data_IF_652593332471
#
_entry.id   IF_652593332471
#
_cell.length_a   1.000
_cell.length_b   1.000
_cell.length_c   1.000
_cell.angle_alpha   90.00
_cell.angle_beta   90.00
_cell.angle_gamma   90.00
#
_symmetry.space_group_name_H-M   'P 1'
#
loop_
_entity.id
_entity.type
_entity.pdbx_description
1 polymer ?
#
# COMPACT_ATOMS: atom_id res chain seq x y z
N UNK A 1 -46.53 2.95 11.21
CA UNK A 1 -45.47 3.43 11.60
C UNK A 1 -44.08 2.59 11.50
N UNK A 2 -44.06 1.44 11.43
CA UNK A 2 -42.96 -0.01 11.07
C UNK A 2 -41.86 -0.26 9.74
N UNK A 3 -42.65 0.22 8.77
CA UNK A 3 -41.91 0.82 7.45
C UNK A 3 -40.69 1.55 7.28
N UNK A 4 -40.80 2.56 8.64
CA UNK A 4 -40.03 4.11 8.00
C UNK A 4 -38.72 3.23 8.72
N UNK A 5 -38.23 2.77 9.84
CA UNK A 5 -37.21 2.10 10.39
C UNK A 5 -36.39 1.28 9.20
N UNK A 6 -36.90 0.35 8.47
CA UNK A 6 -35.88 -0.70 7.48
C UNK A 6 -35.62 0.45 6.90
N UNK A 7 -35.83 1.26 6.06
CA UNK A 7 -35.35 2.65 5.21
C UNK A 7 -34.25 3.05 5.38
N UNK A 8 -33.95 3.79 6.61
CA UNK A 8 -32.73 4.09 7.52
C UNK A 8 -31.94 3.26 7.82
N UNK A 9 -32.23 2.36 8.29
CA UNK A 9 -31.47 0.70 8.28
C UNK A 9 -30.36 0.64 7.09
N UNK A 10 -30.93 0.62 6.10
CA UNK A 10 -29.77 -0.05 4.83
C UNK A 10 -29.48 1.62 3.87
N UNK A 11 -29.71 2.30 4.43
CA UNK A 11 -28.44 3.91 4.09
C UNK A 11 -27.61 3.89 4.77
N UNK A 12 -27.55 3.28 6.70
CA UNK A 12 -26.35 2.81 7.45
C UNK A 12 -24.96 1.98 6.72
N UNK A 13 -25.51 1.01 5.95
CA UNK A 13 -24.96 -0.09 5.24
C UNK A 13 -24.19 0.49 4.03
N UNK A 14 -24.83 1.70 3.48
CA UNK A 14 -23.98 1.75 1.99
C UNK A 14 -22.37 2.59 2.70
N UNK A 15 -22.17 1.79 3.75
CA UNK A 15 -19.91 2.36 3.77
C UNK A 15 -19.75 1.96 2.51
N UNK A 16 -19.29 2.60 1.76
CA UNK A 16 -18.43 2.68 0.38
C UNK A 16 -17.28 1.97 0.72
N UNK A 17 -16.77 0.92 0.25
CA UNK A 17 -15.59 0.31 0.65
C UNK A 17 -14.62 1.74 -0.48
N UNK A 18 -14.70 2.85 -0.12
CA UNK A 18 -13.56 3.39 -0.06
C UNK A 18 -11.96 2.79 0.18
N UNK A 19 -11.13 2.63 -0.70
CA UNK A 19 -9.55 3.07 -0.24
C UNK A 19 -9.48 3.57 0.82
N UNK A 20 -8.13 3.27 1.57
CA UNK A 20 -7.84 3.78 2.78
C UNK A 20 -5.99 4.31 2.55
N UNK A 21 -5.88 4.91 2.18
CA UNK A 21 -4.51 5.64 3.00
C UNK A 21 -4.41 5.66 4.08
N UNK A 22 -3.09 4.68 4.74
CA UNK A 22 -2.90 4.34 5.92
C UNK A 22 -1.50 5.00 6.47
N UNK A 23 -1.50 6.09 7.60
CA UNK A 23 -0.29 6.69 7.82
C UNK A 23 0.56 5.51 9.13
N UNK A 24 1.01 4.87 9.02
CA UNK A 24 2.02 4.31 9.82
C UNK A 24 3.30 4.51 9.69
N UNK A 25 4.28 4.89 10.70
CA UNK A 25 5.50 4.92 11.06
C UNK A 25 6.00 3.92 10.02
N UNK A 26 7.46 4.06 9.54
CA UNK A 26 8.25 2.83 8.41
C UNK A 26 8.43 1.62 9.82
N UNK A 27 8.54 1.93 10.80
CA UNK A 27 9.03 0.93 11.75
C UNK A 27 7.85 0.02 12.40
N UNK A 28 7.11 0.80 12.01
CA UNK A 28 5.28 0.29 12.75
C UNK A 28 5.05 -0.82 11.22
N UNK A 29 4.64 0.19 10.59
CA UNK A 29 4.42 -0.69 8.96
C UNK A 29 5.04 -2.20 9.00
N UNK A 30 6.78 -2.07 9.18
CA UNK A 30 7.95 -3.12 8.85
C UNK A 30 7.60 -4.36 9.90
N UNK A 31 7.07 -4.03 11.41
CA UNK A 31 6.34 -4.71 12.53
C UNK A 31 5.16 -4.89 12.55
N UNK A 32 4.60 -4.99 11.76
CA UNK A 32 2.80 -5.34 11.25
C UNK A 32 3.49 -6.20 9.94
N UNK A 33 4.45 -5.91 9.00
CA UNK A 33 4.36 -7.03 8.42
C UNK A 33 5.07 -8.17 9.04
N UNK A 34 6.12 -8.40 9.55
CA UNK A 34 6.70 -9.29 10.29
C UNK A 34 6.06 -10.44 10.83
N UNK A 35 5.08 -10.02 11.91
CA UNK A 35 4.11 -10.21 12.93
C UNK A 35 2.80 -10.65 12.53
N UNK A 36 2.77 -10.89 10.82
CA UNK A 36 1.53 -11.18 10.42
C UNK A 36 1.68 -12.70 10.40
N UNK A 37 0.60 -13.47 10.88
CA UNK A 37 0.82 -14.80 11.38
C UNK A 37 -0.19 -15.73 9.67
N UNK A 38 0.02 -14.70 8.49
CA UNK A 38 -0.67 -15.84 7.70
C UNK A 38 0.62 -16.34 6.60
N UNK A 39 0.42 -17.60 5.94
CA UNK A 39 1.64 -18.04 5.71
C UNK A 39 2.70 -17.29 4.30
N UNK A 40 1.64 -16.17 3.82
CA UNK A 40 2.19 -15.64 2.71
C UNK A 40 1.84 -13.63 3.01
N UNK A 41 3.09 -13.16 2.85
CA UNK A 41 2.69 -11.65 3.08
C UNK A 41 3.40 -11.45 1.26
N UNK A 42 2.44 -10.41 0.83
CA UNK A 42 2.77 -9.84 -0.26
C UNK A 42 3.08 -7.92 -0.02
N UNK A 43 4.31 -7.91 -0.67
CA UNK A 43 4.87 -6.14 -0.29
C UNK A 43 4.66 -6.14 -1.78
N UNK A 44 3.74 -4.73 -2.48
CA UNK A 44 3.45 -4.29 -3.67
C UNK A 44 4.05 -2.96 -3.78
N UNK A 45 5.06 -2.15 -4.78
CA UNK A 45 5.42 -1.34 -4.87
C UNK A 45 4.35 -0.53 -5.62
N UNK A 46 3.34 0.09 -5.56
CA UNK A 46 2.78 1.54 -6.18
C UNK A 46 3.25 2.22 -6.50
N UNK A 47 3.13 3.01 -7.47
CA UNK A 47 3.47 4.20 -8.11
C UNK A 47 2.16 5.12 -8.87
N UNK A 48 1.69 6.37 -8.57
CA UNK A 48 0.56 6.73 -8.74
C UNK A 48 1.21 7.62 -10.30
N UNK A 49 2.38 7.74 -10.69
CA UNK A 49 2.40 7.95 -12.35
C UNK A 49 2.98 6.92 -13.08
N UNK A 50 2.93 5.84 -12.81
CA UNK A 50 3.47 4.53 -13.46
C UNK A 50 2.12 3.90 -13.88
N UNK A 51 1.97 3.86 -15.28
CA UNK A 51 -0.11 3.36 -15.83
C UNK A 51 0.27 1.73 -15.08
N UNK A 52 0.99 0.90 -15.69
CA UNK A 52 1.03 -0.28 -15.22
C UNK A 52 0.51 -0.82 -13.86
N UNK A 53 1.42 0.26 -12.75
CA UNK A 53 1.19 0.06 -11.06
C UNK A 53 -0.86 0.75 -11.14
N UNK A 54 -1.25 1.54 -12.11
CA UNK A 54 -2.60 1.70 -11.89
C UNK A 54 -3.42 0.89 -12.54
N UNK A 55 -3.12 0.34 -13.39
CA UNK A 55 -3.75 -0.75 -13.94
C UNK A 55 -4.09 -1.57 -13.14
N UNK A 56 -2.66 -2.29 -12.82
CA UNK A 56 -2.97 -3.19 -12.08
C UNK A 56 -3.28 -3.66 -10.79
N UNK A 57 -2.75 -2.49 -10.06
CA UNK A 57 -3.09 -2.37 -8.78
C UNK A 57 -5.04 -2.97 -8.24
N UNK A 58 -5.50 -2.47 -8.64
CA UNK A 58 -7.19 -3.11 -8.55
C UNK A 58 -7.26 -4.25 -8.68
N UNK A 59 -6.33 -4.98 -9.50
CA UNK A 59 -6.87 -6.10 -10.19
C UNK A 59 -6.43 -6.99 -9.10
N UNK A 60 -5.08 -7.13 -8.54
CA UNK A 60 -4.08 -7.73 -7.38
C UNK A 60 -4.52 -7.61 -6.27
N UNK A 61 -4.78 -6.10 -6.06
CA UNK A 61 -5.71 -5.99 -4.65
C UNK A 61 -7.03 -7.21 -4.59
N UNK A 62 -7.70 -7.08 -5.77
CA UNK A 62 -9.35 -7.84 -5.56
C UNK A 62 -8.75 -9.26 -5.43
N UNK A 63 -7.68 -9.68 -6.25
CA UNK A 63 -6.80 -11.18 -6.03
C UNK A 63 -6.98 -11.51 -4.84
N UNK A 64 -6.11 -10.67 -4.34
CA UNK A 64 -5.04 -10.85 -3.02
C UNK A 64 -6.00 -10.80 -1.97
N UNK A 65 -7.39 -9.89 -1.71
CA UNK A 65 -8.47 -9.63 -0.59
C UNK A 65 -9.20 -10.38 -0.50
N UNK A 66 -9.40 -11.95 -1.35
CA UNK A 66 -9.96 -12.98 -1.66
C UNK A 66 -9.23 -14.30 -0.83
N UNK A 67 -7.94 -14.18 -0.59
CA UNK A 67 -7.23 -15.15 -0.23
C UNK A 67 -7.18 -15.21 1.16
N UNK A 68 -7.58 -16.14 2.05
CA UNK A 68 -7.26 -16.37 3.52
C UNK A 68 -5.97 -16.32 3.88
N UNK A 69 -5.01 -16.98 2.85
CA UNK A 69 -3.38 -17.26 3.09
C UNK A 69 -2.69 -16.20 2.82
N UNK A 70 -3.12 -14.88 2.73
CA UNK A 70 -2.10 -13.75 1.95
C UNK A 70 -2.42 -12.76 3.07
N UNK A 71 -1.39 -11.96 3.32
CA UNK A 71 -1.83 -10.52 3.93
C UNK A 71 -0.41 -9.94 2.27
N UNK A 72 -1.73 -8.36 2.36
CA UNK A 72 -1.45 -7.63 1.13
C UNK A 72 -1.11 -6.23 1.41
N UNK A 73 0.39 -5.82 1.54
CA UNK A 73 0.87 -4.21 1.31
C UNK A 73 1.64 -3.90 0.66
N UNK A 74 0.40 -3.00 -0.02
CA UNK A 74 0.81 -1.88 -1.26
C UNK A 74 1.32 -0.95 -0.71
N UNK A 75 2.46 -0.71 -0.57
CA UNK A 75 3.32 0.48 -0.46
C UNK A 75 3.52 1.82 -1.04
N UNK A 76 3.73 2.66 -0.99
CA UNK A 76 3.33 4.26 -1.94
C UNK A 76 4.45 4.73 -1.24
N UNK A 77 5.55 5.50 -1.68
CA UNK A 77 6.15 6.63 -1.34
C UNK A 77 5.82 7.80 -1.38
N UNK A 78 4.87 8.64 -1.86
CA UNK A 78 4.86 9.41 -2.41
C UNK A 78 3.62 10.00 -1.10
N UNK A 79 3.36 11.37 -1.35
CA UNK A 79 2.47 12.10 -0.53
C UNK A 79 1.30 11.37 -0.21
N UNK A 80 0.58 11.18 1.17
CA UNK A 80 -0.77 11.04 1.68
C UNK A 80 -1.69 11.39 0.70
N UNK A 81 -1.80 12.89 0.19
CA UNK A 81 -2.50 13.71 -0.61
C UNK A 81 -2.74 13.10 -1.55
N UNK A 82 -1.45 13.30 -2.44
CA UNK A 82 -1.36 12.30 -4.08
C UNK A 82 -2.07 11.08 -4.00
N UNK A 83 -1.91 9.86 -2.90
CA UNK A 83 -2.52 8.76 -2.99
C UNK A 83 -3.83 8.84 -2.62
N UNK A 84 -4.56 9.57 -1.84
CA UNK A 84 -5.93 10.12 -1.95
C UNK A 84 -6.31 10.60 -2.99
N UNK A 85 -5.94 11.30 -3.34
CA UNK A 85 -6.63 11.82 -4.88
C UNK A 85 -6.58 10.89 -5.77
N UNK A 86 -5.39 9.74 -5.48
CA UNK A 86 -5.32 8.27 -6.56
C UNK A 86 -6.42 7.96 -6.41
N UNK A 87 -6.42 7.42 -4.74
CA UNK A 87 -7.76 6.28 -4.79
C UNK A 87 -9.13 6.96 -5.25
N UNK A 88 -8.97 8.31 -5.00
CA UNK A 88 -10.55 9.19 -5.33
C UNK A 88 -10.70 8.81 -6.63
N UNK A 89 -10.01 9.33 -7.66
CA UNK A 89 -9.97 9.34 -8.91
C UNK A 89 -10.29 8.28 -9.39
N UNK A 90 -10.00 6.77 -9.34
CA UNK A 90 -9.51 5.70 -9.81
C UNK A 90 -10.75 4.80 -8.87
N UNK A 91 -11.45 5.31 -7.94
CA UNK A 91 -12.05 4.29 -7.07
C UNK A 91 -11.53 2.98 -6.52
N UNK A 92 -10.18 2.96 -6.49
CA UNK A 92 -9.44 1.76 -5.84
C UNK A 92 -9.73 1.54 -4.78
N UNK A 93 -9.93 0.30 -4.43
CA UNK A 93 -10.22 -0.07 -2.45
C UNK A 93 -9.16 -0.47 -1.81
N UNK A 94 -9.17 -0.62 -0.58
CA UNK A 94 -8.16 -1.43 -0.23
C UNK A 94 -7.45 -0.76 0.68
N UNK A 95 -6.19 -0.91 1.93
CA UNK A 95 -5.79 -0.34 2.21
C UNK A 95 -3.98 0.49 1.61
N UNK A 96 -4.20 1.45 1.43
CA UNK A 96 -2.35 1.88 0.75
C UNK A 96 -1.15 2.26 1.67
N UNK A 97 -0.42 1.21 2.32
CA UNK A 97 0.49 2.50 3.13
C UNK A 97 1.78 3.45 2.58
N UNK A 98 1.77 4.47 2.96
CA UNK A 98 2.45 5.57 2.94
C UNK A 98 3.93 5.36 3.55
N UNK A 99 4.88 5.29 2.77
CA UNK A 99 6.41 5.04 3.75
C UNK A 99 6.94 5.92 2.96
N UNK A 100 8.15 6.32 4.16
CA UNK A 100 9.48 7.15 4.35
C UNK A 100 8.98 8.55 4.24
N UNK A 101 7.63 8.74 4.69
CA UNK A 101 7.02 10.46 4.83
C UNK A 101 8.39 11.26 5.37
N UNK A 102 8.70 10.92 6.40
CA UNK A 102 10.25 11.28 7.02
C UNK A 102 11.26 12.15 6.13
N UNK A 103 11.43 11.87 5.08
CA UNK A 103 12.29 12.25 4.36
C UNK A 103 12.42 13.84 4.47
N UNK A 104 12.98 14.52 5.08
CA UNK A 104 13.34 15.66 4.93
C UNK A 104 14.23 15.88 3.75
N UNK A 105 13.36 16.99 2.93
CA UNK A 105 13.56 17.70 1.97
C UNK A 105 15.05 18.87 2.12
N UNK A 106 15.88 18.51 1.67
CA UNK A 106 17.41 19.19 1.90
C UNK A 106 16.92 20.53 0.81
N UNK A 107 16.72 21.36 1.75
CA UNK A 107 16.36 22.83 1.28
C UNK A 107 17.29 23.54 -0.14
N UNK A 108 18.59 23.18 -0.06
CA UNK A 108 19.43 23.26 -1.53
C UNK A 108 19.48 22.37 -2.31
N UNK A 109 18.55 21.17 -2.52
CA UNK A 109 18.00 20.36 -3.58
C UNK A 109 17.17 20.55 -4.23
N UNK A 110 17.85 22.10 -5.22
CA UNK A 110 17.13 22.92 -6.00
C UNK A 110 16.82 21.17 -7.08
N UNK A 111 17.32 19.94 -7.43
CA UNK A 111 17.09 19.54 -8.18
C UNK A 111 17.43 17.98 -7.50
N UNK A 112 16.39 17.63 -6.22
CA UNK A 112 16.55 16.43 -5.77
C UNK A 112 15.30 15.78 -6.72
N UNK A 113 15.59 15.09 -7.17
CA UNK A 113 14.57 14.08 -8.38
C UNK A 113 14.23 13.32 -7.40
N UNK A 114 13.53 13.57 -6.42
CA UNK A 114 12.79 12.79 -5.81
C UNK A 114 12.22 11.19 -6.83
N UNK A 115 12.52 10.86 -6.52
CA UNK A 115 11.94 8.94 -7.00
C UNK A 115 11.29 8.29 -6.21
N UNK A 116 9.86 7.96 -6.17
CA UNK A 116 9.74 7.22 -4.86
C UNK A 116 9.78 5.69 -5.07
N UNK A 117 10.11 5.35 -6.31
CA UNK A 117 10.09 3.86 -6.61
C UNK A 117 11.87 3.97 -5.55
N UNK A 118 12.80 4.60 -5.65
CA UNK A 118 13.78 4.59 -5.26
C UNK A 118 13.49 4.20 -3.72
N UNK A 119 12.90 5.28 -2.68
CA UNK A 119 12.20 5.27 -1.69
C UNK A 119 11.54 4.28 -1.12
N UNK A 120 10.63 3.48 -1.91
CA UNK A 120 9.76 2.19 -1.55
C UNK A 120 10.89 1.19 -1.76
N UNK A 121 11.81 0.98 -2.37
CA UNK A 121 13.00 -0.06 -2.34
C UNK A 121 14.15 0.49 -1.02
N UNK A 122 14.55 1.69 -0.56
CA UNK A 122 15.10 2.16 0.33
C UNK A 122 13.93 1.47 1.62
N UNK A 123 12.91 1.96 1.93
CA UNK A 123 12.06 1.08 2.87
C UNK A 123 12.54 -0.22 3.16
N UNK A 124 12.12 -1.01 1.70
CA UNK A 124 12.14 -3.03 2.36
C UNK A 124 13.62 -3.15 2.44
N UNK A 125 14.83 -2.15 1.63
CA UNK A 125 15.99 -2.81 2.11
C UNK A 125 16.28 -2.11 4.20
N UNK A 126 16.12 -1.31 3.94
CA UNK A 126 16.15 -0.67 5.40
C UNK A 126 15.52 -1.45 6.85
N UNK A 127 14.06 -1.56 6.47
CA UNK A 127 13.33 -1.93 7.45
C UNK A 127 13.20 -3.50 6.95
N UNK A 128 12.86 -4.01 6.24
CA UNK A 128 12.35 -5.49 5.90
C UNK A 128 13.65 -6.73 5.39
N UNK A 129 15.20 -5.98 5.35
CA UNK A 129 16.59 -6.33 5.28
C UNK A 129 16.01 -6.95 3.62
N UNK A 130 15.24 -6.51 2.87
CA UNK A 130 15.24 -7.05 1.26
C UNK A 130 15.79 -6.15 0.08
N UNK A 131 16.90 -6.86 -0.47
CA UNK A 131 17.61 -5.95 -1.15
C UNK A 131 16.78 -5.98 -2.66
N UNK A 132 16.02 -4.47 -2.59
CA UNK A 132 15.36 -4.22 -3.00
C UNK A 132 16.12 -3.27 -4.18
N UNK A 133 17.36 -3.31 -4.72
CA UNK A 133 18.00 -2.50 -5.58
C UNK A 133 17.64 -1.86 -7.02
N UNK A 134 16.76 -3.48 -7.45
CA UNK A 134 16.83 -3.32 -8.85
C UNK A 134 15.23 -3.52 -9.16
N UNK A 135 14.14 -3.31 -8.19
CA UNK A 135 12.51 -3.07 -8.24
C UNK A 135 12.52 -1.84 -8.60
N UNK A 136 11.47 -2.56 -9.27
CA UNK A 136 10.68 -1.04 -10.44
C UNK A 136 9.38 -0.49 -9.29
N UNK A 137 8.38 0.21 -9.83
CA UNK A 137 7.39 0.21 -9.62
C UNK A 137 6.32 -0.86 -10.83
N UNK A 138 5.16 -1.49 -9.40
CA UNK A 138 4.73 -2.91 -9.81
C UNK A 138 5.27 -3.61 -9.55
N UNK A 139 6.47 -3.73 -9.00
CA UNK A 139 7.74 -4.54 -8.23
C UNK A 139 6.47 -5.58 -7.26
N UNK A 140 6.59 -6.93 -6.74
CA UNK A 140 6.68 -7.24 -5.79
C UNK A 140 7.53 -7.90 -4.56
N UNK A 141 7.23 -8.65 -3.64
CA UNK A 141 7.80 -9.32 -2.87
C UNK A 141 7.12 -10.38 -2.06
N UNK A 142 7.46 -11.51 -1.92
CA UNK A 142 6.42 -12.49 -1.40
C UNK A 142 7.35 -12.92 -0.39
N UNK A 143 6.66 -13.03 0.78
CA UNK A 143 7.64 -13.21 2.28
C UNK A 143 6.58 -14.50 2.18
N UNK A 144 7.38 -15.33 3.01
CA UNK A 144 6.99 -16.90 3.79
C UNK A 144 6.74 -16.53 5.16
N UNK A 145 6.07 -17.18 6.12
CA UNK A 145 6.06 -17.13 7.56
C UNK A 145 7.02 -16.69 7.73
N UNK A 146 8.31 -17.58 7.69
CA UNK A 146 9.71 -17.11 8.34
C UNK A 146 10.05 -15.43 7.80
N UNK A 147 9.40 -14.62 7.09
CA UNK A 147 9.57 -13.34 6.50
C UNK A 147 10.64 -13.63 5.56
N UNK A 148 11.37 -14.76 5.32
CA UNK A 148 12.34 -14.88 3.58
C UNK A 148 11.40 -14.82 2.29
N UNK A 149 12.22 -14.34 1.98
CA UNK A 149 11.55 -13.81 0.44
C UNK A 149 12.03 -15.52 -0.54
N UNK A 150 11.06 -15.55 -1.27
CA UNK A 150 10.31 -16.46 -1.83
C UNK A 150 10.18 -16.53 -3.67
N UNK A 151 9.58 -15.03 -3.69
CA UNK A 151 9.72 -14.25 -4.55
C UNK A 151 9.36 -13.19 -4.81
#
# INVERSE_FOLDING_TARGET
>A
MRKLSLILFLNLFGFQLYGQVVNLGDAELATKIKESTKPYKVVYILCDYCEPSLVLYPQIYKLLSERKDVDFYPICAQSSAEVEAYMENHKVGGPIYVVNQNRKRKWYAIIDFYNPISAASDYLTKFLGIDADKMGASSFVVLNEKNQVIA
#
